data_IF_010875229043
#
_entry.id   IF_010875229043
#
_cell.length_a   1.000
_cell.length_b   1.000
_cell.length_c   1.000
_cell.angle_alpha   90.00
_cell.angle_beta   90.00
_cell.angle_gamma   90.00
#
_symmetry.space_group_name_H-M   'P 1'
#
loop_
_entity.id
_entity.type
_entity.pdbx_description
1 polymer ?
#
# COMPACT_ATOMS: atom_id res chain seq x y z
N UNK A 1 -12.03 12.06 -23.79
CA UNK A 1 -13.49 12.25 -22.53
C UNK A 1 -14.14 10.85 -21.87
N UNK A 2 -13.22 10.17 -21.66
CA UNK A 2 -13.17 8.84 -20.92
C UNK A 2 -12.59 8.83 -19.72
N UNK A 3 -11.81 9.89 -18.76
CA UNK A 3 -10.99 9.69 -18.32
C UNK A 3 -11.63 10.19 -16.55
N UNK A 4 -12.83 10.05 -16.58
CA UNK A 4 -13.91 10.58 -15.63
C UNK A 4 -15.15 9.63 -15.40
N UNK A 5 -15.43 8.43 -16.18
CA UNK A 5 -16.07 7.69 -15.61
C UNK A 5 -15.66 7.66 -14.13
N UNK A 6 -17.05 8.23 -13.15
CA UNK A 6 -16.54 8.61 -11.60
C UNK A 6 -16.08 7.15 -10.99
N UNK A 7 -14.89 7.34 -10.28
CA UNK A 7 -14.49 5.86 -9.78
C UNK A 7 -15.18 5.88 -8.49
N UNK A 8 -16.34 4.95 -8.91
CA UNK A 8 -17.34 4.24 -8.08
C UNK A 8 -16.20 4.39 -6.44
N UNK A 9 -16.67 5.64 -5.42
CA UNK A 9 -16.33 5.86 -4.36
C UNK A 9 -16.30 4.69 -3.27
N UNK A 10 -17.75 3.83 -3.76
CA UNK A 10 -18.20 2.82 -3.27
C UNK A 10 -16.49 1.40 -3.11
N UNK A 11 -16.25 1.53 -4.34
CA UNK A 11 -15.01 0.59 -3.88
C UNK A 11 -13.96 1.09 -3.24
N UNK A 12 -13.85 2.05 -3.24
CA UNK A 12 -12.57 2.52 -2.32
C UNK A 12 -12.88 2.83 -1.00
N UNK A 13 -13.93 3.45 -0.49
CA UNK A 13 -14.64 3.43 0.46
C UNK A 13 -14.05 2.75 1.52
N UNK A 14 -13.89 0.97 1.37
CA UNK A 14 -14.01 0.08 2.24
C UNK A 14 -12.10 0.19 2.69
N UNK A 15 -11.47 0.57 2.03
CA UNK A 15 -10.20 0.70 2.07
C UNK A 15 -9.50 2.02 2.85
N UNK A 16 -10.60 2.98 2.42
CA UNK A 16 -10.52 4.42 3.51
C UNK A 16 -10.77 3.40 4.95
N UNK A 17 -11.65 3.57 4.89
CA UNK A 17 -12.39 2.80 6.44
C UNK A 17 -11.37 1.79 7.02
N UNK A 18 -10.89 1.18 6.54
CA UNK A 18 -9.94 -0.05 7.01
C UNK A 18 -8.95 0.94 7.52
N UNK A 19 -8.28 1.76 6.52
CA UNK A 19 -7.06 2.86 7.33
C UNK A 19 -7.69 2.80 8.44
N UNK A 20 -8.49 4.45 8.60
CA UNK A 20 -9.06 4.86 9.90
C UNK A 20 -8.96 3.96 10.62
N UNK A 21 -9.90 3.16 10.68
CA UNK A 21 -10.08 1.64 12.20
C UNK A 21 -8.54 1.30 12.45
N UNK A 22 -7.29 1.01 11.28
CA UNK A 22 -6.48 0.77 12.00
C UNK A 22 -5.27 1.70 12.72
N UNK A 23 -5.76 3.28 12.14
CA UNK A 23 -5.04 4.21 12.95
C UNK A 23 -5.53 4.71 14.16
N UNK A 24 -7.34 4.53 14.37
CA UNK A 24 -8.20 4.72 15.33
C UNK A 24 -7.89 3.77 16.33
N UNK A 25 -7.91 2.69 16.39
CA UNK A 25 -7.21 1.16 17.03
C UNK A 25 -6.73 1.64 17.99
N UNK A 26 -5.22 1.93 17.62
CA UNK A 26 -3.61 2.07 18.69
C UNK A 26 -4.05 3.38 19.27
N UNK A 27 -4.52 4.41 18.37
CA UNK A 27 -4.49 5.98 18.77
C UNK A 27 -5.86 5.98 19.97
N UNK A 28 -6.77 4.93 19.79
CA UNK A 28 -7.90 5.07 20.89
C UNK A 28 -7.77 4.66 22.15
N UNK A 29 -6.76 3.35 21.87
CA UNK A 29 -5.97 2.17 22.92
C UNK A 29 -5.19 3.30 23.84
N UNK A 30 -3.93 3.88 23.03
CA UNK A 30 -3.07 4.93 23.68
C UNK A 30 -3.92 5.93 24.26
N UNK A 31 -4.77 6.78 23.38
CA UNK A 31 -5.74 7.80 24.45
C UNK A 31 -6.25 6.79 25.44
N UNK A 32 -6.99 5.97 25.66
CA UNK A 32 -7.68 5.53 26.74
C UNK A 32 -6.39 5.21 27.94
N UNK A 33 -5.34 4.49 27.49
CA UNK A 33 -4.12 4.35 28.91
C UNK A 33 -4.32 5.85 29.22
N UNK A 34 -4.24 6.76 28.49
CA UNK A 34 -3.68 8.07 28.78
C UNK A 34 -4.44 8.82 29.91
N UNK A 35 -5.70 8.54 29.61
CA UNK A 35 -6.66 9.51 30.56
C UNK A 35 -7.35 8.67 31.63
N UNK A 36 -6.93 6.72 31.20
CA UNK A 36 -7.14 5.93 32.60
C UNK A 36 -5.69 5.85 33.00
N UNK A 37 -5.20 5.94 32.93
CA UNK A 37 -3.51 5.90 33.62
C UNK A 37 -3.50 6.63 34.37
N UNK A 38 -3.22 6.01 36.00
CA UNK A 38 -2.94 7.03 36.62
C UNK A 38 -1.50 7.25 36.74
N UNK A 39 -1.74 8.77 36.15
CA UNK A 39 -0.14 9.35 35.61
C UNK A 39 0.32 9.84 37.17
N UNK A 40 1.51 9.13 37.28
CA UNK A 40 2.77 9.55 38.43
C UNK A 40 3.06 11.16 38.09
N UNK A 41 2.57 12.45 39.19
CA UNK A 41 3.32 13.26 38.64
C UNK A 41 4.99 13.22 38.55
N UNK A 42 5.01 14.37 37.43
CA UNK A 42 6.85 14.12 37.32
C UNK A 42 7.73 13.93 38.00
N UNK A 43 8.43 13.01 38.12
CA UNK A 43 9.52 12.97 39.13
C UNK A 43 10.84 13.07 38.46
N UNK A 44 11.98 13.52 38.95
CA UNK A 44 12.99 14.03 38.32
C UNK A 44 14.05 12.72 38.11
N UNK A 45 13.20 11.78 38.66
CA UNK A 45 14.12 10.44 38.20
C UNK A 45 13.48 9.86 37.50
N UNK A 46 12.25 9.92 37.15
CA UNK A 46 11.59 8.95 36.03
C UNK A 46 11.58 9.93 34.94
N UNK A 47 12.00 10.99 34.71
CA UNK A 47 12.17 11.39 33.64
C UNK A 47 13.53 11.41 33.26
N UNK A 48 14.35 10.66 33.46
CA UNK A 48 15.60 10.47 33.19
C UNK A 48 16.08 9.27 32.66
N UNK A 49 16.84 9.27 31.39
CA UNK A 49 17.42 7.93 30.65
C UNK A 49 17.24 6.89 31.98
N UNK A 50 17.18 5.49 31.27
CA UNK A 50 17.53 4.70 32.51
C UNK A 50 18.45 4.22 32.47
N UNK A 51 19.18 4.14 32.95
CA UNK A 51 20.61 3.87 33.54
C UNK A 51 20.81 2.81 34.55
N UNK A 52 22.10 2.09 34.33
CA UNK A 52 22.49 1.11 35.32
C UNK A 52 22.84 1.70 36.80
N UNK A 53 22.35 2.50 37.01
CA UNK A 53 22.44 3.10 38.58
C UNK A 53 23.39 3.63 38.93
N UNK A 54 23.90 4.55 37.51
CA UNK A 54 25.12 4.97 38.13
C UNK A 54 24.93 6.45 36.82
N UNK A 55 25.56 7.08 37.38
CA UNK A 55 25.63 8.45 36.75
C UNK A 55 26.41 8.55 35.20
N UNK A 56 25.60 8.95 34.56
CA UNK A 56 26.23 8.97 33.51
C UNK A 56 27.57 9.91 33.00
N UNK A 57 28.76 9.45 32.85
CA UNK A 57 29.84 10.01 32.85
C UNK A 57 30.67 9.90 31.16
N UNK A 58 30.45 10.51 30.19
CA UNK A 58 30.92 10.77 29.15
C UNK A 58 29.95 11.13 28.35
N UNK A 59 30.98 11.77 27.06
CA UNK A 59 29.93 12.50 25.59
C UNK A 59 29.16 10.72 24.90
N UNK A 60 27.91 10.97 24.46
CA UNK A 60 27.70 9.86 23.62
C UNK A 60 28.74 9.70 22.60
N UNK A 61 29.26 8.72 22.26
CA UNK A 61 30.24 8.12 20.78
C UNK A 61 28.93 7.62 20.25
N UNK A 62 28.21 7.78 19.39
CA UNK A 62 27.31 6.43 18.56
C UNK A 62 28.21 6.09 17.80
N UNK A 63 29.07 5.09 17.57
CA UNK A 63 29.55 4.28 16.82
C UNK A 63 28.48 3.92 15.37
N UNK A 64 28.22 4.75 14.15
CA UNK A 64 27.92 5.01 13.12
C UNK A 64 28.28 3.33 12.38
N UNK A 65 27.31 2.62 12.44
CA UNK A 65 27.32 1.27 12.02
C UNK A 65 27.00 0.98 10.39
N UNK A 66 27.90 1.36 9.28
CA UNK A 66 27.33 1.19 8.22
C UNK A 66 26.95 -0.23 7.54
N UNK A 67 26.82 -0.66 8.67
CA UNK A 67 25.67 -2.51 8.34
C UNK A 67 23.71 -1.93 7.85
N UNK A 68 24.12 -0.89 8.76
CA UNK A 68 21.97 -0.18 8.78
C UNK A 68 22.18 0.39 7.34
N UNK A 69 23.33 1.06 6.94
CA UNK A 69 23.12 1.64 5.51
C UNK A 69 22.87 0.44 4.19
N UNK A 70 24.01 0.01 4.24
CA UNK A 70 23.97 -1.36 3.34
C UNK A 70 22.89 -1.80 3.00
N UNK A 71 22.13 -2.46 4.42
CA UNK A 71 20.43 -2.97 4.22
C UNK A 71 19.46 -1.71 3.89
N UNK A 72 19.23 -0.62 4.23
CA UNK A 72 18.43 -0.20 3.43
C UNK A 72 19.07 0.31 2.42
N UNK A 73 20.01 0.15 1.21
CA UNK A 73 20.23 0.41 0.04
C UNK A 73 20.18 -0.62 -0.79
N UNK A 74 20.40 -1.88 0.04
CA UNK A 74 19.52 -3.29 -0.47
C UNK A 74 17.99 -3.27 -0.62
N UNK A 75 17.51 -3.14 0.68
CA UNK A 75 15.74 -2.75 0.48
C UNK A 75 15.59 -1.94 -0.83
N UNK A 76 16.13 -0.67 -1.11
CA UNK A 76 15.62 -0.02 -2.19
C UNK A 76 15.45 -1.00 -4.01
N UNK A 77 17.17 -1.49 -3.55
CA UNK A 77 17.30 -1.43 -4.66
C UNK A 77 16.45 -2.87 -5.13
N UNK A 78 16.44 -3.76 -4.06
CA UNK A 78 15.43 -5.46 -4.43
C UNK A 78 13.72 -4.79 -4.29
N UNK A 79 13.12 -3.87 -3.41
CA UNK A 79 12.00 -3.40 -4.13
C UNK A 79 11.57 -2.81 -5.11
N UNK A 80 12.38 -2.01 -6.27
CA UNK A 80 12.38 -1.60 -7.20
C UNK A 80 12.55 -2.95 -8.44
N UNK A 81 13.33 -3.54 -8.05
CA UNK A 81 13.15 -5.30 -8.57
C UNK A 81 12.28 -5.90 -8.51
N UNK A 82 11.28 -5.94 -7.83
CA UNK A 82 10.23 -6.54 -7.47
C UNK A 82 8.90 -5.61 -8.15
N UNK A 83 9.14 -4.70 -7.98
CA UNK A 83 8.13 -3.73 -8.77
C UNK A 83 8.09 -3.87 -10.70
N UNK A 84 9.64 -4.18 -11.22
CA UNK A 84 9.66 -4.17 -12.38
C UNK A 84 9.60 -5.73 -13.17
N UNK A 85 9.73 -6.61 -12.02
CA UNK A 85 9.47 -8.04 -12.06
C UNK A 85 7.67 -7.92 -12.16
N UNK A 86 7.29 -7.44 -11.21
CA UNK A 86 5.34 -7.59 -11.13
C UNK A 86 4.59 -6.64 -12.50
N UNK A 87 5.47 -5.75 -12.73
CA UNK A 87 5.03 -4.70 -13.89
C UNK A 87 5.10 -5.48 -15.30
N UNK A 88 6.34 -6.15 -15.53
CA UNK A 88 6.63 -6.82 -16.86
C UNK A 88 6.24 -8.23 -16.65
N UNK A 89 5.89 -9.14 -15.58
CA UNK A 89 5.26 -10.56 -15.65
C UNK A 89 3.44 -9.74 -15.80
N UNK A 90 2.97 -9.03 -15.36
CA UNK A 90 1.85 -8.61 -15.79
C UNK A 90 1.53 -8.26 -16.82
N UNK A 91 2.91 -7.66 -17.90
CA UNK A 91 2.44 -7.03 -19.40
C UNK A 91 2.59 -8.20 -20.21
N UNK A 92 3.34 -9.46 -19.82
CA UNK A 92 3.34 -10.43 -20.34
C UNK A 92 2.33 -11.10 -19.89
N UNK A 93 1.12 -11.33 -19.46
CA UNK A 93 0.64 -12.15 -18.99
C UNK A 93 -0.46 -11.71 -20.20
N UNK A 94 -0.82 -10.74 -20.18
CA UNK A 94 -1.54 -9.63 -21.08
C UNK A 94 -1.25 -9.63 -22.26
N UNK A 95 -0.19 -9.50 -22.78
CA UNK A 95 0.31 -9.60 -24.24
C UNK A 95 -0.43 -10.75 -24.76
N UNK A 96 -0.60 -12.10 -24.25
CA UNK A 96 -0.75 -13.17 -24.98
C UNK A 96 -3.12 -12.59 -25.66
N UNK A 97 -3.52 -12.11 -24.82
CA UNK A 97 -4.63 -12.12 -24.83
C UNK A 97 -5.02 -10.87 -26.14
N UNK A 98 -4.33 -9.90 -26.86
CA UNK A 98 -4.08 -9.41 -27.72
C UNK A 98 -3.44 -9.96 -29.18
N UNK A 99 -3.01 -11.18 -28.55
CA UNK A 99 -2.43 -11.89 -29.83
C UNK A 99 -3.27 -13.47 -30.53
N UNK A 100 -4.65 -13.48 -29.61
CA UNK A 100 -5.71 -14.29 -29.75
C UNK A 100 -6.32 -13.70 -30.77
N UNK A 101 -6.40 -14.62 -31.97
CA UNK A 101 -6.93 -14.75 -33.52
C UNK A 101 -8.84 -14.60 -33.10
N UNK A 102 -8.86 -15.05 -31.72
CA UNK A 102 -10.43 -16.02 -32.03
C UNK A 102 -11.59 -15.00 -31.82
N UNK A 103 -11.38 -13.74 -31.55
CA UNK A 103 -12.32 -12.75 -31.42
C UNK A 103 -13.20 -12.27 -32.40
N UNK A 104 -12.46 -12.50 -33.27
CA UNK A 104 -13.06 -11.92 -34.66
C UNK A 104 -13.99 -12.35 -35.77
N UNK A 105 -13.95 -13.56 -35.09
CA UNK A 105 -14.55 -14.74 -36.25
C UNK A 105 -16.31 -14.89 -35.35
N UNK A 106 -16.56 -14.34 -34.48
CA UNK A 106 -17.82 -14.20 -33.64
C UNK A 106 -18.86 -12.79 -33.94
N UNK A 107 -17.89 -11.82 -34.49
CA UNK A 107 -18.61 -10.79 -34.76
C UNK A 107 -19.35 -10.76 -36.68
N UNK A 108 -18.80 -12.03 -37.27
CA UNK A 108 -19.57 -12.00 -38.51
C UNK A 108 -20.78 -13.16 -38.40
N UNK A 109 -21.09 -13.23 -37.24
CA UNK A 109 -22.03 -14.20 -37.34
C UNK A 109 -23.28 -13.83 -36.64
N UNK A 110 -23.26 -12.48 -35.72
CA UNK A 110 -24.31 -11.57 -35.40
C UNK A 110 -24.75 -9.83 -36.07
N UNK A 111 -24.35 -10.43 -37.63
CA UNK A 111 -24.77 -9.19 -38.55
C UNK A 111 -26.29 -9.38 -38.44
N UNK A 112 -27.29 -8.64 -38.38
CA UNK A 112 -28.69 -8.76 -38.78
C UNK A 112 -28.78 -8.49 -40.04
N UNK A 113 -29.48 -9.99 -40.02
CA UNK A 113 -30.06 -10.11 -41.75
C UNK A 113 -31.43 -9.05 -42.22
N UNK A 114 -31.02 -7.51 -42.54
CA UNK A 114 -31.84 -6.91 -43.24
C UNK A 114 -31.78 -6.88 -44.85
N UNK A 115 -32.66 -7.86 -44.79
CA UNK A 115 -33.26 -8.03 -46.70
C UNK A 115 -34.32 -8.97 -46.91
N UNK A 116 -35.45 -8.83 -46.17
CA UNK A 116 -36.32 -9.54 -46.75
C UNK A 116 -37.90 -8.51 -47.25
N UNK A 117 -37.55 -7.44 -47.66
CA UNK A 117 -38.54 -6.81 -48.15
C UNK A 117 -38.87 -6.46 -49.34
N UNK A 118 -38.58 -7.33 -50.36
CA UNK A 118 -38.45 -7.20 -51.88
C UNK A 118 -39.43 -8.35 -52.78
N UNK A 119 -40.78 -8.18 -52.33
CA UNK A 119 -41.64 -8.47 -53.81
C UNK A 119 -43.09 -8.84 -53.96
N UNK A 120 -43.61 -8.01 -54.77
CA UNK A 120 -45.11 -8.34 -54.68
C UNK A 120 -46.22 -9.23 -54.31
#
# INVERSE_FOLDING_TARGET
>A
MVLAEAQSLSTYLPVLIQALMGLALPAGILAASHLFGQRAKGNYIKDKAYECGLPMEGKPHPRFAVKFYVTAMLFILFDIEVVFWCLGLWFIANSWLLVSPSRRLRLSSSAPSSSASLTK
#
